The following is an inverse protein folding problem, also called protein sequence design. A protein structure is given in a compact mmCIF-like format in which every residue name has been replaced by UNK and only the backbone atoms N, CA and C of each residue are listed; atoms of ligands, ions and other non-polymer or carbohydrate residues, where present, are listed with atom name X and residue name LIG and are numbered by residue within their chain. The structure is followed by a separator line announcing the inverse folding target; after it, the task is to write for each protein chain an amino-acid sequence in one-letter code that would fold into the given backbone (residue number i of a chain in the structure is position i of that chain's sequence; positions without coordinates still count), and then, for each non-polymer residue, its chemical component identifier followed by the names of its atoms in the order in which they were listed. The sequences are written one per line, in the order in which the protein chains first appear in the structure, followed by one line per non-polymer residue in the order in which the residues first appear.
data_IF_779041750677
#
_entry.id   IF_779041750677
#
_cell.length_a   1.000
_cell.length_b   1.000
_cell.length_c   1.000
_cell.angle_alpha   90.00
_cell.angle_beta   90.00
_cell.angle_gamma   90.00
#
_symmetry.space_group_name_H-M   'P 1'
#
loop_
_entity.id
_entity.type
_entity.pdbx_description
1 polymer ?
#
# COMPACT_ATOMS: atom_id res chain seq x y z
N UNK A 1 -13.99 4.04 4.93
CA UNK A 1 -13.49 4.92 3.48
C UNK A 1 -12.26 4.69 3.58
N UNK A 2 -11.72 4.81 2.15
CA UNK A 2 -10.13 4.83 1.57
C UNK A 2 -10.01 6.19 1.19
N UNK A 3 -8.74 6.35 1.60
CA UNK A 3 -8.39 7.44 0.95
C UNK A 3 -7.06 7.55 0.28
N UNK A 4 -7.56 7.38 -1.42
CA UNK A 4 -6.37 7.41 -2.22
C UNK A 4 -6.74 8.59 -3.04
N UNK A 5 -6.09 9.62 -2.28
CA UNK A 5 -5.33 11.00 -2.82
C UNK A 5 -3.87 11.33 -3.54
N UNK A 6 -3.98 11.15 -4.19
CA UNK A 6 -2.94 11.45 -5.49
C UNK A 6 -2.63 13.29 -5.42
N UNK A 7 -3.61 13.83 -5.85
CA UNK A 7 -3.80 15.17 -5.77
C UNK A 7 -4.78 16.35 -5.16
N UNK A 8 -4.17 17.12 -4.42
CA UNK A 8 -5.06 18.37 -3.64
C UNK A 8 -4.28 19.04 -2.80
N UNK A 9 -5.06 19.67 -1.64
CA UNK A 9 -4.43 20.21 -0.80
C UNK A 9 -4.37 19.55 0.78
N UNK A 10 -4.19 20.18 1.17
CA UNK A 10 -4.24 19.90 3.16
C UNK A 10 -5.26 19.11 3.07
N UNK A 11 -5.62 18.95 5.09
CA UNK A 11 -6.62 19.07 5.37
C UNK A 11 -7.33 17.48 5.49
N UNK A 12 -6.49 16.70 4.83
CA UNK A 12 -7.11 15.02 5.46
C UNK A 12 -6.99 14.35 6.64
N UNK A 13 -5.95 14.89 7.83
CA UNK A 13 -6.03 14.73 8.81
C UNK A 13 -7.32 15.55 9.55
N UNK A 14 -8.05 15.81 9.10
CA UNK A 14 -9.28 16.42 10.05
C UNK A 14 -10.60 15.48 9.62
N UNK A 15 -10.26 15.46 7.77
CA UNK A 15 -11.42 14.58 7.39
C UNK A 15 -11.34 13.28 8.37
N UNK A 16 -9.86 12.38 8.27
CA UNK A 16 -9.52 11.40 9.31
C UNK A 16 -10.44 11.11 10.70
N UNK A 17 -10.39 12.24 11.14
CA UNK A 17 -10.59 12.51 12.42
C UNK A 17 -11.89 12.83 12.75
N UNK A 18 -12.93 13.73 11.88
CA UNK A 18 -14.07 13.89 11.78
C UNK A 18 -14.69 12.28 11.23
N UNK A 19 -13.84 11.53 10.11
CA UNK A 19 -14.70 10.03 10.25
C UNK A 19 -14.76 9.28 11.14
N UNK A 20 -13.50 9.18 12.06
CA UNK A 20 -13.31 8.48 13.61
C UNK A 20 -14.23 8.55 14.13
N UNK A 21 -14.70 9.97 14.46
CA UNK A 21 -15.44 10.71 15.70
C UNK A 21 -16.83 10.06 15.34
N UNK A 22 -17.40 9.92 14.05
CA UNK A 22 -18.34 9.26 13.71
C UNK A 22 -18.55 7.47 14.06
N UNK A 23 -17.18 7.14 14.22
CA UNK A 23 -17.32 5.78 14.35
C UNK A 23 -17.04 4.97 15.99
N UNK A 24 -17.02 6.06 17.02
CA UNK A 24 -17.03 6.56 18.54
C UNK A 24 -18.80 6.41 18.89
N UNK A 25 -19.17 6.72 17.64
CA UNK A 25 -20.70 7.57 18.66
C UNK A 25 -21.82 6.40 18.06
N UNK A 26 -21.18 5.69 16.62
CA UNK A 26 -22.09 4.44 16.03
C UNK A 26 -21.15 3.72 15.63
N UNK A 27 -21.79 2.88 14.50
CA UNK A 27 -20.86 1.73 14.05
C UNK A 27 -19.59 2.22 13.82
N UNK A 28 -18.44 1.43 14.14
CA UNK A 28 -16.81 1.51 13.71
C UNK A 28 -16.71 1.97 12.23
N UNK A 29 -16.00 3.11 12.08
CA UNK A 29 -15.85 3.72 10.52
C UNK A 29 -13.96 3.06 10.31
N UNK A 30 -13.98 1.75 9.63
CA UNK A 30 -12.86 1.46 8.92
C UNK A 30 -12.06 2.44 8.16
N UNK A 31 -11.20 2.95 8.65
CA UNK A 31 -10.02 3.95 7.65
C UNK A 31 -9.10 3.19 7.09
N UNK A 32 -8.99 3.29 5.96
CA UNK A 32 -7.78 2.84 4.76
C UNK A 32 -6.84 4.20 4.06
N UNK A 33 -5.67 3.76 3.60
CA UNK A 33 -4.87 4.63 2.48
C UNK A 33 -4.50 3.96 1.58
N UNK A 34 -4.45 4.48 0.24
CA UNK A 34 -3.65 4.17 -0.71
C UNK A 34 -2.27 5.33 -0.89
N UNK A 35 -1.32 5.60 -0.10
CA UNK A 35 -0.36 6.48 -0.36
C UNK A 35 0.70 6.23 -1.47
N UNK A 36 1.77 6.54 -1.96
CA UNK A 36 2.36 6.69 -2.96
C UNK A 36 3.66 6.46 -2.23
N UNK A 37 4.40 5.72 -2.81
CA UNK A 37 5.56 4.50 -2.12
C UNK A 37 6.89 5.31 -1.59
N UNK A 38 6.70 6.61 -2.39
CA UNK A 38 7.76 7.50 -1.37
C UNK A 38 7.08 8.34 -0.78
N UNK A 39 8.44 7.93 0.52
CA UNK A 39 8.07 8.32 1.88
C UNK A 39 8.61 10.01 2.49
N UNK A 40 8.36 10.64 2.96
CA UNK A 40 6.20 10.79 3.22
C UNK A 40 5.54 11.26 2.62
N UNK A 41 4.50 10.51 2.18
CA UNK A 41 3.01 10.52 1.11
C UNK A 41 3.18 12.03 1.29
N UNK A 42 3.06 12.75 0.56
CA UNK A 42 3.37 14.37 0.17
C UNK A 42 1.35 15.25 0.51
N UNK A 43 0.34 14.06 0.36
CA UNK A 43 -1.52 14.32 0.63
C UNK A 43 -1.56 13.46 2.00
N UNK A 44 -0.89 12.56 2.15
CA UNK A 44 -1.63 11.47 3.34
C UNK A 44 -0.52 11.53 4.48
N UNK A 45 0.45 11.86 4.46
CA UNK A 45 1.88 12.02 5.14
C UNK A 45 0.93 12.19 6.59
N UNK A 46 0.84 13.83 6.77
CA UNK A 46 0.33 13.95 8.36
C UNK A 46 -1.00 13.26 8.27
N UNK A 47 -2.08 12.68 7.24
CA UNK A 47 -3.34 11.95 7.97
C UNK A 47 -3.00 10.83 8.81
N UNK A 48 -1.76 9.85 8.15
CA UNK A 48 -1.21 9.11 8.49
C UNK A 48 -0.44 8.72 9.86
N UNK A 49 0.15 9.96 9.52
CA UNK A 49 0.58 10.45 11.54
C UNK A 49 -0.25 10.13 12.39
N UNK A 50 -1.54 10.58 12.37
CA UNK A 50 -2.74 10.77 13.02
C UNK A 50 -2.77 9.51 14.12
N UNK A 51 -2.61 8.15 13.32
CA UNK A 51 -2.63 6.77 13.65
C UNK A 51 -4.09 5.93 13.85
N UNK A 52 -4.70 7.06 12.89
CA UNK A 52 -6.26 6.29 13.20
C UNK A 52 -6.94 5.60 11.82
N UNK A 53 -5.89 5.61 10.90
CA UNK A 53 -5.56 3.98 9.92
C UNK A 53 -5.51 2.71 10.26
N UNK A 54 -6.66 2.21 9.88
CA UNK A 54 -6.84 0.86 9.95
C UNK A 54 -5.68 -0.24 9.34
N UNK A 55 -5.57 -0.01 7.82
CA UNK A 55 -4.76 -0.71 7.29
C UNK A 55 -4.53 0.46 6.01
N UNK A 56 -3.25 0.52 5.55
CA UNK A 56 -2.87 1.17 4.73
C UNK A 56 -2.03 -0.04 3.65
N UNK A 57 -2.33 0.24 2.05
CA UNK A 57 -1.66 -0.34 0.72
C UNK A 57 -0.99 0.63 0.04
N UNK A 58 0.31 0.86 0.49
CA UNK A 58 1.34 1.80 -0.21
C UNK A 58 1.57 1.30 -1.93
N UNK A 59 1.81 2.40 -2.37
CA UNK A 59 1.33 2.20 -3.69
C UNK A 59 2.63 1.84 -4.40
N UNK A 60 3.57 0.64 -4.67
CA UNK A 60 4.60 0.15 -4.94
C UNK A 60 5.27 0.21 -6.36
N UNK A 61 4.60 1.00 -7.51
CA UNK A 61 4.50 1.34 -8.59
C UNK A 61 4.55 2.50 -9.10
N UNK A 62 4.65 2.68 -10.79
CA UNK A 62 4.54 4.61 -11.16
C UNK A 62 5.78 4.99 -10.43
N UNK A 63 6.29 4.73 -9.72
CA UNK A 63 7.35 5.49 -8.85
C UNK A 63 9.12 4.72 -8.76
N UNK A 64 9.56 5.20 -9.59
CA UNK A 64 11.32 4.54 -10.21
C UNK A 64 12.26 4.75 -8.46
N UNK A 65 12.03 5.54 -7.78
CA UNK A 65 12.74 5.21 -6.63
C UNK A 65 12.19 4.32 -5.40
N UNK A 66 11.53 4.11 -5.46
CA UNK A 66 10.80 3.24 -4.30
C UNK A 66 10.07 1.60 -5.04
N UNK A 67 9.81 1.62 -5.99
CA UNK A 67 9.20 0.75 -6.41
C UNK A 67 10.40 -0.61 -6.66
N UNK A 68 9.41 -1.90 -6.76
CA UNK A 68 10.32 -3.47 -7.00
C UNK A 68 11.07 -3.19 -8.54
N UNK A 69 12.32 -3.86 -9.02
CA UNK A 69 12.75 -3.92 -9.92
C UNK A 69 14.12 -5.24 -9.15
N UNK A 70 14.14 -6.05 -10.48
CA UNK A 70 15.21 -6.90 -10.55
C UNK A 70 16.49 -6.78 -10.54
N UNK A 71 17.08 -5.46 -10.88
CA UNK A 71 18.20 -5.14 -11.11
C UNK A 71 18.74 -4.47 -9.90
N UNK A 72 17.46 -3.62 -8.70
CA UNK A 72 17.64 -3.40 -7.74
C UNK A 72 16.46 -3.31 -6.83
N UNK A 73 16.40 -4.34 -5.64
CA UNK A 73 15.73 -4.74 -4.60
C UNK A 73 15.83 -4.08 -3.59
N UNK A 74 16.86 -3.30 -3.73
CA UNK A 74 16.96 -2.72 -1.88
C UNK A 74 16.21 -1.38 -1.84
N UNK A 75 15.77 -0.40 -3.46
CA UNK A 75 14.65 0.41 -3.25
C UNK A 75 13.50 0.02 -3.17
N UNK A 76 12.95 -1.10 -3.07
CA UNK A 76 11.52 -0.92 -2.46
C UNK A 76 11.98 -1.91 -1.01
N UNK A 77 12.58 -2.68 -0.62
CA UNK A 77 13.24 -2.86 0.84
C UNK A 77 13.37 -2.01 1.75
N UNK A 78 13.96 -0.53 0.97
CA UNK A 78 14.08 0.64 2.01
C UNK A 78 12.69 1.10 2.30
N UNK A 79 11.95 1.59 1.31
CA UNK A 79 10.61 2.22 1.11
C UNK A 79 9.90 1.51 2.19
N UNK A 80 9.82 0.17 2.06
CA UNK A 80 8.95 -1.11 3.24
C UNK A 80 9.04 -1.22 4.33
N UNK A 81 10.63 -0.91 4.88
CA UNK A 81 11.04 -0.87 6.02
C UNK A 81 10.38 1.08 6.50
N UNK A 82 11.12 1.75 5.90
CA UNK A 82 10.86 3.26 6.29
C UNK A 82 8.94 3.41 6.15
N UNK A 83 8.11 2.84 6.25
CA UNK A 83 6.37 2.94 6.07
C UNK A 83 6.19 1.38 7.09
N UNK A 84 6.61 0.23 7.28
CA UNK A 84 6.57 -0.30 8.22
C UNK A 84 7.04 0.40 9.63
N UNK A 85 8.02 0.71 10.02
CA UNK A 85 8.77 1.38 10.97
C UNK A 85 8.28 2.84 11.69
N UNK A 86 7.62 3.60 10.35
CA UNK A 86 7.07 5.07 10.93
C UNK A 86 5.79 4.89 11.08
N UNK A 87 5.22 4.12 10.14
CA UNK A 87 3.12 5.03 9.97
C UNK A 87 2.81 4.25 11.12
N UNK A 88 2.06 4.13 11.86
CA UNK A 88 1.25 4.13 13.09
C UNK A 88 0.11 3.03 12.82
N UNK A 89 0.21 2.08 11.65
CA UNK A 89 -1.22 1.52 10.81
C UNK A 89 -1.63 0.08 11.89
N UNK A 90 -2.51 -0.36 11.63
CA UNK A 90 -2.52 -1.83 12.58
C UNK A 90 -1.57 -2.88 11.56
N UNK A 91 -2.21 -2.85 9.69
CA UNK A 91 -1.61 -3.44 8.71
C UNK A 91 -1.26 -2.80 7.55
N UNK A 92 -0.30 -2.80 7.21
CA UNK A 92 0.37 -2.45 6.02
C UNK A 92 0.65 -3.75 4.88
N UNK A 93 0.24 -3.27 3.55
CA UNK A 93 0.10 -4.13 2.54
C UNK A 93 0.60 -3.51 1.23
N UNK A 94 1.09 -4.04 0.37
CA UNK A 94 1.80 -3.90 -0.61
C UNK A 94 1.24 -4.28 -1.54
N UNK A 95 1.17 -2.63 -2.48
CA UNK A 95 0.17 -2.06 -3.68
C UNK A 95 0.74 -2.17 -4.73
N UNK A 96 0.49 -3.15 -5.82
CA UNK A 96 0.91 -3.89 -6.85
C UNK A 96 -0.24 -3.65 -7.93
N UNK A 97 0.50 -3.36 -9.47
CA UNK A 97 -0.28 -3.60 -10.61
C UNK A 97 -0.75 -5.05 -10.92
N UNK A 98 -1.65 -5.30 -10.95
CA UNK A 98 -2.10 -6.67 -11.07
C UNK A 98 -1.65 -7.30 -12.31
N UNK A 99 -1.40 -6.05 -13.48
CA UNK A 99 -0.51 -6.37 -14.74
C UNK A 99 0.27 -5.33 -15.59
N UNK A 100 1.18 -5.39 -16.43
CA UNK A 100 2.27 -4.62 -17.11
C UNK A 100 0.97 -3.31 -17.51
N UNK A 101 0.07 -3.94 -18.14
CA UNK A 101 -0.99 -2.71 -18.85
C UNK A 101 -1.39 -1.80 -17.30
N UNK A 102 -1.43 -2.04 -16.44
CA UNK A 102 -2.17 -1.79 -14.97
C UNK A 102 -1.66 -0.43 -14.71
N UNK A 103 -0.13 0.26 -14.77
CA UNK A 103 0.69 0.62 -14.49
C UNK A 103 2.08 1.06 -15.62
N UNK A 104 2.21 2.48 -16.04
CA UNK A 104 3.46 2.95 -16.67
C UNK A 104 5.00 2.07 -16.06
N UNK A 105 5.18 2.22 -14.81
CA UNK A 105 6.15 0.91 -14.07
C UNK A 105 5.96 0.35 -13.15
N UNK A 106 6.55 -0.53 -12.40
CA UNK A 106 6.53 -1.37 -11.22
C UNK A 106 5.63 -2.73 -11.23
N UNK A 107 5.54 -3.17 -12.26
CA UNK A 107 5.01 -4.49 -12.13
C UNK A 107 6.16 -5.69 -11.95
N UNK A 108 5.46 -6.21 -10.89
CA UNK A 108 6.27 -7.05 -10.35
C UNK A 108 5.79 -8.88 -10.66
N UNK A 109 6.52 -9.68 -11.35
CA UNK A 109 6.01 -10.87 -12.28
C UNK A 109 5.44 -12.00 -10.90
N UNK A 110 4.52 -12.28 -11.26
CA UNK A 110 4.23 -13.27 -10.21
C UNK A 110 5.13 -13.94 -9.31
N UNK A 111 5.67 -14.80 -9.74
CA UNK A 111 7.07 -15.78 -9.39
C UNK A 111 7.98 -14.76 -8.54
N UNK A 112 8.36 -13.47 -8.95
CA UNK A 112 9.41 -12.97 -8.31
C UNK A 112 8.92 -12.29 -7.08
N UNK A 113 7.50 -11.73 -6.75
CA UNK A 113 6.66 -11.77 -6.06
C UNK A 113 6.54 -12.41 -5.11
N UNK A 114 6.46 -14.13 -5.41
CA UNK A 114 6.47 -15.00 -4.30
C UNK A 114 7.46 -15.69 -3.86
N UNK A 115 9.12 -15.37 -4.75
CA UNK A 115 10.51 -16.21 -4.07
C UNK A 115 11.31 -15.15 -3.82
N UNK A 116 10.72 -13.74 -3.86
CA UNK A 116 12.23 -12.14 -3.38
C UNK A 116 11.10 -11.68 -2.47
N UNK A 117 9.81 -10.66 -2.84
CA UNK A 117 8.92 -9.93 -2.86
C UNK A 117 8.24 -10.37 -1.25
N UNK A 118 7.65 -11.58 -0.84
CA UNK A 118 6.71 -12.01 -0.29
C UNK A 118 7.75 -11.94 1.25
N UNK A 119 8.54 -12.76 1.07
CA UNK A 119 9.35 -13.44 1.95
C UNK A 119 9.95 -12.11 2.41
N UNK A 120 10.79 -11.29 2.02
CA UNK A 120 10.92 -10.00 2.62
C UNK A 120 10.02 -9.54 3.61
N UNK A 121 8.85 -9.18 2.72
CA UNK A 121 7.88 -8.37 3.67
C UNK A 121 7.51 -9.02 4.62
N UNK A 122 7.26 -10.43 4.64
CA UNK A 122 6.68 -11.20 5.93
C UNK A 122 7.72 -10.67 7.04
N UNK A 123 8.93 -10.41 7.16
CA UNK A 123 9.83 -10.49 7.98
C UNK A 123 8.85 -9.36 9.24
N UNK A 124 7.89 -8.52 8.71
CA UNK A 124 7.61 -7.31 9.25
C UNK A 124 5.90 -8.11 10.14
N UNK A 125 6.17 -7.80 11.35
CA UNK A 125 5.03 -7.66 11.36
C UNK A 125 3.59 -7.14 11.50
N UNK A 126 3.92 -5.76 11.15
CA UNK A 126 2.61 -4.64 10.31
C UNK A 126 2.50 -5.49 9.16
N UNK A 127 3.14 -6.31 8.30
CA UNK A 127 2.68 -7.32 6.93
C UNK A 127 0.86 -7.51 7.16
N UNK A 128 0.03 -7.39 6.46
CA UNK A 128 -1.35 -7.20 6.33
C UNK A 128 -1.66 -8.03 5.15
N UNK A 129 -0.88 -8.30 3.52
CA UNK A 129 -1.11 -8.82 2.69
C UNK A 129 -0.42 -7.84 1.78
N UNK A 130 -1.28 -7.95 0.30
CA UNK A 130 -0.98 -7.24 -1.17
C UNK A 130 -2.15 -6.48 -0.90
N UNK A 131 -2.47 -5.50 -2.01
CA UNK A 131 -3.62 -4.91 -2.54
C UNK A 131 -3.02 -4.92 -4.14
N UNK A 132 -4.17 -4.90 -4.93
CA UNK A 132 -3.99 -5.26 -6.98
C UNK A 132 -4.68 -3.96 -7.37
N UNK A 133 -4.22 -3.37 -7.80
CA UNK A 133 -4.63 -2.03 -8.79
C UNK A 133 -4.36 -2.75 -10.49
N UNK A 134 -5.29 -3.11 -11.05
CA UNK A 134 -6.88 -3.13 -10.71
C UNK A 134 -8.00 -5.06 -10.47
N UNK A 135 -8.98 -4.58 -10.78
CA UNK A 135 -9.89 -6.02 -10.23
C UNK A 135 -9.84 -6.50 -11.94
N UNK A 136 -10.07 -5.03 -12.93
CA UNK A 136 -9.92 -5.77 -14.51
C UNK A 136 -8.75 -6.27 -15.03
N UNK A 137 -7.45 -5.50 -14.51
CA UNK A 137 -6.16 -6.54 -15.06
C UNK A 137 -5.96 -7.82 -14.12
N UNK A 138 -6.13 -7.91 -13.03
CA UNK A 138 -6.47 -9.21 -12.41
C UNK A 138 -7.07 -10.55 -12.80
N UNK A 139 -8.18 -9.91 -13.36
CA UNK A 139 -8.63 -11.08 -14.00
C UNK A 139 -8.02 -11.82 -15.31
N UNK A 140 -7.95 -10.50 -16.15
CA UNK A 140 -7.68 -10.47 -17.21
C UNK A 140 -5.96 -11.62 -16.89
N UNK A 141 -4.99 -11.59 -16.04
CA UNK A 141 -3.98 -11.91 -15.96
C UNK A 141 -3.88 -12.91 -14.99
N UNK A 142 -4.96 -13.10 -14.14
CA UNK A 142 -4.69 -14.17 -12.81
C UNK A 142 -3.63 -13.95 -12.33
N UNK A 143 -3.65 -12.65 -11.54
CA UNK A 143 -2.52 -12.28 -10.66
C UNK A 143 -2.85 -13.32 -9.34
N UNK A 144 -3.93 -12.82 -8.25
CA UNK A 144 -4.01 -13.19 -7.50
C UNK A 144 -4.04 -14.50 -7.53
N UNK A 145 -5.19 -15.47 -8.60
CA UNK A 145 -4.97 -16.99 -8.35
C UNK A 145 -3.96 -17.33 -8.12
N UNK A 146 -2.74 -16.98 -8.59
CA UNK A 146 -1.02 -17.59 -8.81
C UNK A 146 -0.53 -17.23 -7.49
N UNK A 147 -0.85 -16.09 -6.97
CA UNK A 147 -0.39 -15.80 -5.38
C UNK A 147 -0.65 -16.13 -4.45
N UNK A 148 -2.28 -16.23 -4.02
CA UNK A 148 -3.22 -16.02 -3.30
C UNK A 148 -2.17 -17.18 -2.49
N UNK A 149 -2.13 -18.50 -2.34
CA UNK A 149 -1.56 -19.25 -1.11
C UNK A 149 -0.56 -18.59 -0.78
N UNK A 150 0.48 -18.25 -1.52
CA UNK A 150 1.90 -17.23 -1.23
C UNK A 150 1.74 -16.42 0.21
N UNK A 151 0.45 -15.40 -0.08
CA UNK A 151 0.33 -14.29 0.56
C UNK A 151 -0.09 -14.65 2.26
#
# INVERSE_FOLDING_TARGET
IDFDIEKGEDHYSDLAGKLYEYGQTGKKVYLTAAPQCIFPDQWLGNALKTGLFDFVWVQFYNNPPCEYTTSDPSKFRNSWNQWTSQIPARKIYIGLPASKAAAGDGYVPKQVLISEVLPFAKESSKYGGIMLWDRYNDIQSGYSLAVKDSV
#
